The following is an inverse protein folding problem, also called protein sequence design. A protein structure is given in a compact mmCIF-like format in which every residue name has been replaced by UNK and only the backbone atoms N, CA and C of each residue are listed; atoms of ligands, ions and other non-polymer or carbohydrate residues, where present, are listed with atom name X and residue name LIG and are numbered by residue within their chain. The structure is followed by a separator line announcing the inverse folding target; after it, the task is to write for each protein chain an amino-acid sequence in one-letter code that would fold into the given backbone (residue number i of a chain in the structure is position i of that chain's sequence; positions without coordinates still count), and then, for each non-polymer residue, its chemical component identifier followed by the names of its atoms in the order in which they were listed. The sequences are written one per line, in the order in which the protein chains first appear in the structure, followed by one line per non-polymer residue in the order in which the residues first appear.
data_IF_929677877001
#
_entry.id   IF_929677877001
#
_cell.length_a   1.000
_cell.length_b   1.000
_cell.length_c   1.000
_cell.angle_alpha   90.00
_cell.angle_beta   90.00
_cell.angle_gamma   90.00
#
_symmetry.space_group_name_H-M   'P 1'
#
loop_
_entity.id
_entity.type
_entity.pdbx_description
1 polymer ?
#
# COMPACT_ATOMS: atom_id res chain seq x y z
N UNK A 1 -18.66 -2.14 4.86
CA UNK A 1 -18.87 -1.52 3.60
C UNK A 1 -18.29 -1.37 3.09
N UNK A 2 -17.36 -2.01 1.51
CA UNK A 2 -16.73 -2.21 0.78
C UNK A 2 -17.02 -1.33 -0.47
N UNK A 3 -16.20 -0.43 -0.38
CA UNK A 3 -16.24 0.69 -1.68
C UNK A 3 -16.31 -0.13 -2.73
N UNK A 4 -17.09 -0.79 -3.42
CA UNK A 4 -16.41 -1.33 -5.12
C UNK A 4 -16.13 -0.32 -5.84
N UNK A 5 -14.78 -0.79 -6.15
CA UNK A 5 -14.28 -0.26 -7.34
C UNK A 5 -14.62 -0.17 -8.53
N UNK A 6 -15.05 1.25 -9.67
CA UNK A 6 -15.80 1.09 -10.88
C UNK A 6 -14.03 0.66 -12.01
N UNK A 7 -14.13 -0.30 -12.68
CA UNK A 7 -13.15 -0.91 -13.55
C UNK A 7 -13.19 0.02 -14.84
N UNK A 8 -12.51 1.44 -14.65
CA UNK A 8 -12.69 2.55 -15.73
C UNK A 8 -11.30 2.48 -16.56
N UNK A 9 -10.92 1.76 -17.70
CA UNK A 9 -10.23 2.59 -18.62
C UNK A 9 -10.62 0.84 -19.74
N UNK A 10 -10.94 1.45 -21.00
CA UNK A 10 -10.70 0.82 -22.20
C UNK A 10 -8.96 -0.13 -22.47
N UNK A 11 -8.62 -1.07 -23.28
CA UNK A 11 -7.55 -1.52 -23.18
C UNK A 11 -6.29 -0.73 -24.05
N UNK A 12 -5.64 -1.02 -23.80
CA UNK A 12 -4.40 -0.21 -24.48
C UNK A 12 -4.08 -0.88 -25.80
N UNK A 13 -3.69 0.04 -27.31
CA UNK A 13 -3.57 -0.65 -28.19
C UNK A 13 -2.60 -1.71 -28.18
N UNK A 14 -2.56 -2.38 -29.37
CA UNK A 14 -1.51 -3.50 -29.54
C UNK A 14 -0.24 -3.08 -29.84
N UNK A 15 0.00 -1.61 -30.29
CA UNK A 15 1.23 -0.68 -30.84
C UNK A 15 2.11 -0.75 -29.13
N UNK A 16 0.91 0.12 -28.27
CA UNK A 16 1.29 0.77 -26.97
C UNK A 16 1.97 -0.84 -26.32
N UNK A 17 1.04 -1.98 -26.29
CA UNK A 17 1.26 -3.16 -25.68
C UNK A 17 3.27 -3.42 -25.99
N UNK A 18 3.77 -3.35 -26.81
CA UNK A 18 4.60 -3.77 -27.91
C UNK A 18 6.26 -2.91 -27.40
N UNK A 19 5.56 -1.65 -27.19
CA UNK A 19 6.66 -0.72 -26.70
C UNK A 19 6.84 -0.92 -25.38
N UNK A 20 5.65 -1.30 -24.31
CA UNK A 20 5.87 -1.52 -23.54
C UNK A 20 6.75 -2.80 -22.94
N UNK A 21 6.22 -3.82 -23.39
CA UNK A 21 7.76 -5.15 -23.97
C UNK A 21 8.35 -5.14 -23.91
N UNK A 22 9.20 -4.03 -24.92
CA UNK A 22 10.36 -3.90 -25.49
C UNK A 22 11.29 -2.78 -24.16
N UNK A 23 10.60 -1.91 -23.68
CA UNK A 23 10.79 -1.41 -22.45
C UNK A 23 11.52 -2.27 -20.95
N UNK A 24 10.80 -3.50 -21.07
CA UNK A 24 10.78 -4.52 -19.78
C UNK A 24 9.35 -4.05 -18.92
N UNK A 25 8.40 -3.66 -19.49
CA UNK A 25 7.40 -3.24 -18.54
C UNK A 25 5.93 -4.16 -18.90
N UNK A 26 5.29 -4.66 -17.74
CA UNK A 26 3.96 -5.53 -18.18
C UNK A 26 3.25 -4.67 -19.15
N UNK A 27 2.18 -5.29 -20.11
CA UNK A 27 1.48 -4.87 -20.95
C UNK A 27 0.30 -4.09 -20.14
N UNK A 28 0.10 -4.26 -19.29
CA UNK A 28 -0.87 -3.38 -18.27
C UNK A 28 -0.52 -2.52 -17.17
N UNK A 29 1.14 -2.63 -17.25
CA UNK A 29 1.53 -1.35 -17.05
C UNK A 29 1.29 0.28 -17.31
N UNK A 30 0.44 1.35 -16.44
CA UNK A 30 -0.25 2.42 -16.73
C UNK A 30 0.68 3.28 -16.47
N UNK A 31 1.83 3.38 -15.79
CA UNK A 31 2.67 4.59 -15.59
C UNK A 31 2.93 4.70 -17.12
N UNK A 32 3.77 6.32 -16.65
CA UNK A 32 4.67 7.01 -17.74
C UNK A 32 5.90 5.91 -17.63
N UNK A 33 6.45 5.35 -18.69
CA UNK A 33 7.60 4.39 -18.85
C UNK A 33 8.80 5.23 -19.10
N UNK A 34 9.01 6.61 -19.48
CA UNK A 34 9.57 7.35 -19.81
C UNK A 34 10.15 8.28 -19.00
N UNK A 35 9.59 8.29 -17.23
CA UNK A 35 10.18 8.79 -16.24
C UNK A 35 11.03 7.83 -15.45
N UNK A 36 12.05 8.50 -15.31
CA UNK A 36 13.19 7.36 -14.65
C UNK A 36 12.72 6.92 -13.78
N UNK A 37 12.36 7.30 -12.39
CA UNK A 37 11.82 7.01 -11.79
C UNK A 37 10.69 5.68 -11.40
N UNK A 38 10.18 5.45 -12.67
CA UNK A 38 9.37 4.26 -13.31
C UNK A 38 9.98 3.13 -13.35
N UNK A 39 11.25 3.10 -14.12
CA UNK A 39 11.97 2.35 -14.73
C UNK A 39 12.44 1.34 -13.80
N UNK A 40 13.42 0.41 -13.90
CA UNK A 40 13.70 -0.32 -13.13
C UNK A 40 15.41 -0.26 -12.73
N UNK A 41 15.37 0.46 -11.63
CA UNK A 41 17.04 0.56 -11.19
C UNK A 41 17.88 -0.73 -10.85
N UNK A 42 19.28 -0.62 -11.12
CA UNK A 42 19.64 -1.70 -10.91
C UNK A 42 20.19 -1.61 -9.41
N UNK A 43 19.70 -2.02 -8.71
CA UNK A 43 19.38 -1.89 -7.12
C UNK A 43 20.43 -3.35 -6.80
N UNK A 44 21.37 -2.97 -5.73
CA UNK A 44 22.09 -4.48 -5.38
C UNK A 44 21.55 -5.00 -4.41
N UNK A 45 21.63 -6.38 -4.66
CA UNK A 45 20.37 -7.38 -4.12
C UNK A 45 20.82 -7.13 -2.13
N UNK A 46 21.69 -6.74 -1.70
CA UNK A 46 21.53 -6.33 -0.13
C UNK A 46 21.40 -4.83 0.06
N UNK A 47 20.83 -4.27 -1.06
CA UNK A 47 19.85 -3.10 -0.62
C UNK A 47 18.19 -3.02 -1.13
N UNK A 48 18.23 -4.11 -0.99
CA UNK A 48 16.65 -4.52 -1.74
C UNK A 48 15.62 -4.74 -0.21
N UNK A 49 14.36 -3.55 -0.47
CA UNK A 49 13.28 -3.68 0.42
C UNK A 49 12.71 -4.53 -0.04
N UNK A 50 12.37 -5.14 -1.09
CA UNK A 50 10.81 -5.88 -1.98
C UNK A 50 11.08 -7.65 -1.74
N UNK A 51 10.31 -8.13 -1.01
CA UNK A 51 9.67 -9.46 -0.87
C UNK A 51 8.56 -9.83 -1.57
N UNK A 52 9.04 -11.08 -1.82
CA UNK A 52 7.35 -11.84 -2.48
C UNK A 52 7.21 -12.99 -1.82
N UNK A 53 5.87 -12.76 -1.53
CA UNK A 53 5.36 -14.05 -1.08
C UNK A 53 4.08 -14.76 -1.56
N UNK A 54 4.24 -16.03 -1.50
CA UNK A 54 3.71 -16.98 -2.42
C UNK A 54 2.88 -18.35 -1.49
N UNK A 55 1.64 -18.60 -2.14
CA UNK A 55 0.98 -19.33 -1.36
C UNK A 55 -0.09 -18.61 -0.01
N UNK A 56 -0.42 -17.37 -0.22
CA UNK A 56 -1.77 -16.97 0.02
C UNK A 56 -3.01 -17.36 0.03
N UNK A 57 -3.76 -16.77 1.41
CA UNK A 57 -5.36 -17.18 1.05
C UNK A 57 -5.99 -16.49 -0.48
N UNK A 58 -6.82 -17.17 -1.26
CA UNK A 58 -7.20 -17.05 -2.42
C UNK A 58 -8.08 -15.79 -2.60
N UNK A 59 -8.58 -15.16 -0.93
CA UNK A 59 -9.23 -13.81 -1.33
C UNK A 59 -8.53 -13.00 -0.15
N UNK A 60 -7.32 -13.21 -0.03
CA UNK A 60 -6.57 -12.19 0.32
C UNK A 60 -7.08 -10.67 0.48
N UNK A 61 -6.80 -9.92 1.77
CA UNK A 61 -7.10 -8.36 1.42
C UNK A 61 -5.82 -7.84 2.12
N UNK A 62 -5.86 -6.76 1.60
CA UNK A 62 -5.00 -5.95 2.08
C UNK A 62 -5.01 -5.72 3.66
N UNK A 63 -5.70 -5.46 4.42
CA UNK A 63 -5.84 -5.36 6.06
C UNK A 63 -5.75 -6.59 6.60
N UNK A 64 -5.66 -7.96 5.87
CA UNK A 64 -5.53 -8.95 6.96
C UNK A 64 -3.86 -9.23 6.37
N UNK A 65 -3.30 -9.01 4.96
CA UNK A 65 -1.99 -9.43 5.13
C UNK A 65 -1.21 -8.58 5.59
N UNK A 66 -1.56 -7.07 5.96
CA UNK A 66 -0.94 -5.78 6.78
C UNK A 66 -0.87 -6.19 8.44
N UNK A 67 -2.48 -6.78 8.82
CA UNK A 67 -2.46 -7.81 9.88
C UNK A 67 -1.36 -8.17 10.66
N UNK A 68 -1.27 -8.96 9.29
CA UNK A 68 -0.14 -10.16 9.46
C UNK A 68 1.44 -9.61 9.89
N UNK A 69 1.67 -8.50 9.46
CA UNK A 69 2.69 -7.88 9.29
C UNK A 69 3.69 -6.79 10.83
N UNK A 70 2.83 -7.01 11.84
CA UNK A 70 2.38 -5.94 13.00
C UNK A 70 4.44 -6.22 13.51
N UNK A 71 5.02 -5.05 14.01
CA UNK A 71 6.22 -4.93 14.92
C UNK A 71 6.80 -5.34 13.73
N UNK A 72 7.06 -4.52 12.60
CA UNK A 72 8.72 -5.05 11.33
C UNK A 72 9.05 -3.94 11.27
N UNK A 73 8.09 -3.10 10.65
CA UNK A 73 8.67 -1.55 10.00
C UNK A 73 7.59 -0.84 9.53
N UNK A 74 7.73 -0.08 8.86
CA UNK A 74 6.94 0.84 7.83
C UNK A 74 6.83 0.25 6.56
N UNK A 75 6.07 -0.03 6.07
CA UNK A 75 5.05 -0.37 5.04
C UNK A 75 5.56 0.51 3.35
N UNK A 76 6.16 0.84 2.74
CA UNK A 76 5.67 1.73 1.75
C UNK A 76 5.33 1.33 0.41
N UNK A 77 4.77 -0.19 0.10
CA UNK A 77 4.15 -0.39 -0.92
C UNK A 77 3.91 -1.77 -0.48
N UNK A 78 2.47 -2.05 -0.83
CA UNK A 78 1.92 -3.70 -1.31
C UNK A 78 1.25 -3.35 -2.65
N UNK A 79 1.13 -4.79 -3.12
CA UNK A 79 0.50 -4.77 -4.37
C UNK A 79 -0.06 -6.73 -4.04
N UNK A 80 -1.10 -7.34 -4.20
CA UNK A 80 -1.93 -8.30 -3.97
C UNK A 80 -2.20 -8.81 -5.72
N UNK A 81 -1.35 -10.25 -6.32
CA UNK A 81 -2.13 -10.71 -6.97
C UNK A 81 -2.83 -11.59 -6.81
N UNK A 82 -4.07 -11.32 -7.20
CA UNK A 82 -5.23 -12.54 -6.88
C UNK A 82 -4.92 -13.54 -7.48
N UNK A 83 -5.57 -15.05 -7.18
CA UNK A 83 -5.10 -16.04 -7.86
C UNK A 83 -5.42 -16.72 -9.58
N UNK A 84 -5.13 -17.01 -10.57
CA UNK A 84 -5.03 -17.29 -11.46
C UNK A 84 -6.15 -18.84 -11.71
N UNK A 85 -6.80 -19.32 -11.55
CA UNK A 85 -7.05 -20.21 -11.70
C UNK A 85 -6.96 -21.12 -12.84
N UNK A 86 -7.35 -20.44 -14.40
CA UNK A 86 -7.10 -20.78 -15.00
C UNK A 86 -5.36 -21.18 -15.96
N UNK A 87 -4.70 -20.91 -14.90
CA UNK A 87 -3.37 -21.22 -15.05
C UNK A 87 -2.93 -21.96 -14.17
N UNK A 88 -3.92 -22.56 -13.45
CA UNK A 88 -3.17 -23.39 -12.34
C UNK A 88 -2.52 -22.58 -10.75
N UNK A 89 -3.06 -21.30 -10.80
CA UNK A 89 -2.61 -20.87 -9.82
C UNK A 89 -3.80 -20.49 -8.65
N UNK A 90 -4.27 -21.09 -7.81
CA UNK A 90 -5.38 -21.51 -7.12
C UNK A 90 -4.89 -20.39 -5.56
N UNK A 91 -3.71 -19.89 -5.40
CA UNK A 91 -3.48 -18.86 -4.25
C UNK A 91 -2.82 -17.50 -4.75
N UNK A 92 -3.29 -17.26 -3.96
CA UNK A 92 -2.65 -15.19 -4.09
C UNK A 92 -1.08 -15.38 -3.97
N UNK A 93 -0.71 -14.41 -4.45
CA UNK A 93 0.69 -14.14 -4.25
C UNK A 93 0.84 -12.43 -3.76
N UNK A 94 1.40 -11.86 -3.19
CA UNK A 94 1.71 -10.30 -2.56
C UNK A 94 3.64 -9.80 -2.90
N UNK A 95 3.59 -8.94 -3.25
CA UNK A 95 4.62 -8.03 -2.96
C UNK A 95 4.46 -7.06 -2.20
N UNK A 96 5.57 -6.94 -0.98
CA UNK A 96 5.88 -6.35 -0.37
C UNK A 96 6.71 -5.47 -0.04
N UNK A 97 7.17 -4.01 -0.09
CA UNK A 97 8.32 -2.92 0.11
C UNK A 97 8.09 -2.55 1.08
N UNK A 98 9.37 -2.63 1.91
CA UNK A 98 9.38 -2.07 3.64
C UNK A 98 10.17 -0.76 3.31
N UNK A 99 9.84 0.65 4.25
CA UNK A 99 11.23 2.00 3.75
C UNK A 99 12.03 1.59 3.86
N UNK A 100 12.66 0.83 4.78
CA UNK A 100 13.85 0.26 5.48
C UNK A 100 14.22 -0.72 5.14
N UNK A 101 15.40 -0.90 4.68
CA UNK A 101 16.12 -1.99 4.40
C UNK A 101 16.19 -3.54 5.78
N UNK A 102 16.30 -2.76 6.67
CA UNK A 102 16.57 -3.85 8.06
C UNK A 102 14.96 -3.95 8.36
N UNK A 103 13.94 -3.21 8.13
CA UNK A 103 12.76 -4.35 8.41
C UNK A 103 12.33 -4.75 7.36
N UNK A 104 12.62 -5.32 6.07
CA UNK A 104 12.67 -6.36 5.07
C UNK A 104 13.50 -7.32 5.39
N UNK A 105 15.03 -7.01 5.67
CA UNK A 105 15.74 -7.98 6.55
C UNK A 105 15.35 -8.62 7.71
N UNK A 106 14.21 -7.87 8.79
CA UNK A 106 13.73 -8.48 9.48
C UNK A 106 12.50 -9.68 9.49
N UNK A 107 11.84 -9.29 8.31
CA UNK A 107 10.76 -9.82 8.11
C UNK A 107 11.46 -11.04 7.57
N UNK A 108 11.96 -10.94 6.46
CA UNK A 108 13.15 -12.51 5.76
C UNK A 108 13.36 -13.59 6.46
N UNK A 109 14.25 -13.17 7.91
CA UNK A 109 15.07 -13.93 8.62
C UNK A 109 13.98 -14.51 9.63
N UNK A 110 12.82 -13.75 9.55
CA UNK A 110 11.66 -14.43 10.58
C UNK A 110 10.42 -15.49 9.65
N UNK A 111 10.55 -15.19 8.75
CA UNK A 111 9.52 -15.96 7.80
C UNK A 111 10.09 -16.52 6.31
N UNK A 112 11.20 -16.63 5.95
CA UNK A 112 11.71 -17.47 4.92
C UNK A 112 12.18 -18.89 4.88
N UNK A 113 12.27 -18.86 6.36
CA UNK A 113 12.28 -20.91 7.00
C UNK A 113 10.81 -21.32 7.39
N UNK A 114 10.10 -20.74 8.68
CA UNK A 114 9.00 -21.28 8.58
C UNK A 114 7.81 -20.76 8.23
N UNK A 115 8.23 -19.89 6.58
CA UNK A 115 6.61 -19.59 6.08
C UNK A 115 5.86 -17.99 6.83
N UNK A 116 5.43 -17.62 5.96
CA UNK A 116 4.30 -16.39 6.85
C UNK A 116 3.26 -16.80 6.61
N UNK A 117 2.40 -16.29 8.16
CA UNK A 117 0.92 -16.37 8.17
C UNK A 117 0.09 -15.26 8.19
N UNK A 118 -1.21 -15.07 8.22
CA UNK A 118 -1.91 -14.10 8.76
C UNK A 118 -2.65 -14.32 9.87
N UNK A 119 -3.64 -13.51 10.79
CA UNK A 119 -4.24 -13.88 11.41
C UNK A 119 -5.68 -14.53 11.37
N UNK A 120 -6.20 -14.46 9.93
CA UNK A 120 -7.26 -15.31 9.25
C UNK A 120 -7.04 -16.56 9.37
N UNK A 121 -5.35 -17.04 8.65
CA UNK A 121 -5.18 -18.48 7.72
C UNK A 121 -3.93 -18.83 8.44
N UNK A 122 -4.41 -18.94 9.86
CA UNK A 122 -2.83 -19.29 9.98
C UNK A 122 -2.31 -20.93 10.34
N UNK A 123 -3.07 -21.28 9.23
CA UNK A 123 -2.32 -22.65 8.89
C UNK A 123 -2.20 -22.32 7.68
N UNK A 124 -1.65 -21.34 6.25
CA UNK A 124 -1.56 -21.52 5.79
C UNK A 124 0.21 -20.76 5.48
N UNK A 125 1.03 -21.47 5.27
CA UNK A 125 2.86 -20.81 5.45
C UNK A 125 2.82 -20.18 3.77
N UNK A 126 2.62 -18.92 3.80
CA UNK A 126 3.33 -18.46 2.49
C UNK A 126 4.80 -18.30 2.64
N UNK A 127 5.35 -18.57 1.36
CA UNK A 127 6.97 -19.01 1.31
C UNK A 127 7.36 -17.43 1.02
N UNK A 128 8.19 -16.90 1.59
CA UNK A 128 8.79 -15.57 1.21
C UNK A 128 10.46 -15.61 0.85
N UNK A 129 10.54 -14.81 0.23
CA UNK A 129 11.20 -15.04 -1.33
C UNK A 129 11.85 -13.28 -0.98
N UNK A 130 13.55 -12.87 -1.57
CA UNK A 130 13.44 -11.45 -2.24
C UNK A 130 12.80 -11.71 -3.59
N UNK A 131 12.21 -10.37 -3.88
CA UNK A 131 11.29 -10.00 -4.80
C UNK A 131 12.57 -9.31 -6.11
N UNK A 132 12.17 -9.95 -7.20
CA UNK A 132 12.88 -9.77 -8.28
C UNK A 132 13.35 -8.46 -8.84
N UNK A 133 11.77 -7.95 -8.37
CA UNK A 133 11.47 -6.40 -9.03
C UNK A 133 12.33 -5.78 -7.34
N UNK A 134 13.24 -5.17 -7.37
CA UNK A 134 14.01 -4.86 -6.27
C UNK A 134 13.25 -3.21 -5.80
N UNK A 135 13.56 -2.68 -4.86
CA UNK A 135 13.29 -1.09 -4.26
C UNK A 135 14.30 -1.21 -3.41
N UNK A 136 14.82 -0.30 -3.51
CA UNK A 136 15.94 0.35 -2.58
C UNK A 136 15.27 0.86 -0.84
N UNK A 137 15.78 1.20 -0.41
CA UNK A 137 15.60 1.95 0.88
C UNK A 137 15.79 3.21 0.49
N UNK A 138 13.75 4.42 0.68
CA UNK A 138 13.65 5.38 0.66
C UNK A 138 13.72 5.69 1.73
N UNK A 139 14.44 6.52 2.01
CA UNK A 139 13.95 7.94 3.19
C UNK A 139 13.48 9.00 2.22
N UNK A 140 11.91 9.74 3.45
CA UNK A 140 10.94 10.34 2.75
C UNK A 140 11.33 11.30 4.06
N UNK A 141 11.77 11.52 4.94
CA UNK A 141 11.86 12.95 5.64
C UNK A 141 11.12 12.10 7.23
N UNK A 142 11.75 11.34 8.23
CA UNK A 142 11.36 10.72 9.13
C UNK A 142 10.01 9.79 9.27
N UNK A 143 8.86 10.09 9.78
CA UNK A 143 7.92 9.38 10.32
C UNK A 143 6.51 9.39 9.04
N UNK A 144 6.98 9.68 7.69
CA UNK A 144 5.84 9.59 7.05
C UNK A 144 5.78 8.39 6.09
N UNK A 145 4.30 8.13 6.37
CA UNK A 145 3.88 6.17 6.07
C UNK A 145 2.40 6.35 5.67
N UNK A 146 1.89 4.95 4.86
CA UNK A 146 0.90 4.94 4.23
C UNK A 146 -0.70 5.23 5.08
N UNK A 147 -0.32 5.71 6.33
CA UNK A 147 -1.20 6.85 6.90
C UNK A 147 -1.96 7.40 7.22
N UNK A 148 -3.08 8.18 6.84
CA UNK A 148 -3.42 9.67 7.21
C UNK A 148 -4.16 9.58 8.34
N UNK A 149 -3.93 10.61 9.02
CA UNK A 149 -4.81 11.55 10.17
C UNK A 149 -5.58 12.65 9.49
N UNK A 150 -6.56 12.64 9.38
CA UNK A 150 -7.49 13.90 8.70
C UNK A 150 -8.75 14.19 9.67
N UNK A 151 -8.36 15.71 10.05
CA UNK A 151 -8.99 16.19 10.74
C UNK A 151 -10.23 17.37 10.04
N UNK A 152 -11.00 17.55 9.89
CA UNK A 152 -11.71 19.00 9.93
C UNK A 152 -13.38 18.71 9.86
N UNK A 153 -14.36 19.36 9.49
CA UNK A 153 -15.94 19.83 9.57
C UNK A 153 -16.68 18.79 9.14
N UNK A 154 -17.25 17.77 9.83
CA UNK A 154 -17.82 16.21 10.11
C UNK A 154 -18.40 16.61 8.13
N UNK A 155 -19.03 17.32 7.67
CA UNK A 155 -19.52 17.27 6.24
C UNK A 155 -18.53 16.44 5.34
N UNK A 156 -17.60 17.04 5.34
CA UNK A 156 -16.17 16.74 4.51
C UNK A 156 -15.23 15.56 5.28
N UNK A 157 -15.24 15.52 6.05
CA UNK A 157 -14.62 14.68 7.11
C UNK A 157 -15.07 13.26 7.59
N UNK A 158 -15.82 12.80 7.06
CA UNK A 158 -16.38 11.39 6.87
C UNK A 158 -15.47 10.00 6.06
N UNK A 159 -16.36 8.98 5.96
CA UNK A 159 -15.46 8.00 4.82
C UNK A 159 -16.26 8.08 4.00
N UNK A 160 -17.76 8.60 3.96
CA UNK A 160 -18.71 8.48 2.85
C UNK A 160 -18.11 9.44 1.86
N UNK A 161 -17.74 11.05 2.41
CA UNK A 161 -17.35 12.23 1.18
C UNK A 161 -16.02 11.61 0.87
N UNK A 162 -15.14 11.52 1.76
CA UNK A 162 -13.99 10.75 1.29
C UNK A 162 -13.66 10.12 0.63
N UNK A 163 -14.59 8.73 0.59
CA UNK A 163 -13.87 7.92 -0.61
C UNK A 163 -14.82 7.93 -1.61
N UNK A 164 -16.08 8.92 -1.99
CA UNK A 164 -16.48 9.05 -3.04
C UNK A 164 -15.21 10.54 -3.61
N UNK A 165 -14.82 11.35 -2.64
CA UNK A 165 -13.91 12.15 -3.81
C UNK A 165 -12.28 11.42 -3.86
N UNK A 166 -11.74 10.68 -3.26
CA UNK A 166 -10.67 9.53 -3.61
C UNK A 166 -10.85 9.03 -4.60
N UNK A 167 -11.96 8.37 -4.96
CA UNK A 167 -12.24 7.39 -6.01
C UNK A 167 -12.06 8.23 -7.28
N UNK A 168 -12.46 9.62 -7.34
CA UNK A 168 -12.30 10.70 -8.64
C UNK A 168 -10.59 10.81 -8.89
N UNK A 169 -9.81 10.49 -7.89
CA UNK A 169 -8.37 11.11 -8.04
C UNK A 169 -7.46 9.67 -7.91
N UNK A 170 -7.61 8.56 -7.29
CA UNK A 170 -6.57 7.75 -7.36
C UNK A 170 -7.50 6.46 -7.66
N UNK A 171 -6.36 5.35 -8.06
CA UNK A 171 -7.00 4.01 -7.48
C UNK A 171 -5.86 3.81 -5.98
N UNK A 172 -6.75 3.09 -5.02
CA UNK A 172 -6.32 2.43 -3.76
C UNK A 172 -6.85 1.52 -3.03
N UNK A 173 -5.97 0.82 -2.23
CA UNK A 173 -6.32 -0.07 -1.14
C UNK A 173 -6.25 0.07 -0.37
N UNK A 174 -7.62 -0.22 0.81
CA UNK A 174 -7.62 -0.12 2.66
C UNK A 174 -6.60 -0.63 2.85
N UNK A 175 -6.26 -0.93 4.12
CA UNK A 175 -6.03 -1.45 5.26
C UNK A 175 -6.97 -1.42 6.54
N UNK A 176 -7.16 -0.04 6.71
CA UNK A 176 -8.49 0.38 7.76
C UNK A 176 -8.77 1.85 7.39
N UNK A 177 -9.94 1.98 7.78
CA UNK A 177 -10.39 3.44 8.29
C UNK A 177 -11.22 3.34 9.77
N UNK A 178 -10.26 4.22 10.55
CA UNK A 178 -10.83 4.27 11.95
C UNK A 178 -11.02 5.78 12.57
N UNK A 179 -12.44 5.67 12.63
CA UNK A 179 -13.12 7.23 13.45
C UNK A 179 -12.63 7.38 15.06
N UNK A 180 -12.18 8.45 14.99
CA UNK A 180 -11.34 8.84 16.33
C UNK A 180 -12.69 9.71 17.62
N UNK A 181 -13.72 10.27 16.45
CA UNK A 181 -14.91 11.08 17.25
C UNK A 181 -14.22 12.15 16.93
N UNK A 182 -15.31 13.20 17.49
CA UNK A 182 -15.36 14.84 17.57
C UNK A 182 -14.21 15.23 18.21
N UNK A 183 -13.65 16.89 18.03
CA UNK A 183 -13.74 17.34 19.39
C UNK A 183 -14.32 17.68 20.22
N UNK A 184 -13.97 18.30 21.37
CA UNK A 184 -14.42 18.64 22.24
C UNK A 184 -15.44 19.57 22.26
N UNK A 185 -15.38 20.74 21.33
CA UNK A 185 -16.76 21.39 20.37
C UNK A 185 -17.40 21.30 19.57
N UNK A 186 -16.85 19.57 19.33
CA UNK A 186 -18.01 19.49 18.28
C UNK A 186 -17.82 19.67 16.80
N UNK A 187 -16.97 20.96 16.77
CA UNK A 187 -16.60 21.50 15.21
C UNK A 187 -15.67 20.92 14.72
N UNK A 188 -15.41 19.82 14.65
CA UNK A 188 -14.12 18.58 13.85
C UNK A 188 -14.40 17.67 14.30
N UNK A 189 -13.81 16.86 13.28
CA UNK A 189 -14.10 15.05 13.55
C UNK A 189 -12.32 14.83 12.91
N UNK A 190 -12.01 14.00 13.53
CA UNK A 190 -10.30 12.92 13.59
C UNK A 190 -11.35 11.49 12.38
N UNK A 191 -10.32 11.08 11.20
CA UNK A 191 -10.79 10.44 10.68
C UNK A 191 -9.05 9.41 10.15
N UNK A 192 -8.58 8.19 10.71
CA UNK A 192 -7.35 7.61 10.28
C UNK A 192 -7.51 6.84 9.41
N UNK A 193 -7.21 7.22 8.03
CA UNK A 193 -6.93 6.18 6.59
C UNK A 193 -5.61 5.62 6.90
N UNK A 194 -5.77 4.33 6.85
CA UNK A 194 -4.81 3.58 6.70
C UNK A 194 -5.06 2.88 4.98
N UNK A 195 -4.16 3.34 4.20
CA UNK A 195 -3.66 2.83 3.06
C UNK A 195 -3.07 1.51 3.07
N UNK A 196 -3.38 1.04 1.88
CA UNK A 196 -2.54 -0.34 1.66
C UNK A 196 -1.00 -0.27 1.12
N UNK A 197 -0.60 1.01 0.47
CA UNK A 197 0.58 1.41 0.13
C UNK A 197 0.87 3.23 0.81
N UNK A 198 1.87 3.93 0.41
CA UNK A 198 2.37 4.88 0.92
C UNK A 198 2.66 5.57 -0.62
N UNK A 199 2.74 4.74 -1.39
CA UNK A 199 3.52 5.49 -2.68
C UNK A 199 2.35 5.46 -3.69
N UNK A 200 2.01 6.68 -3.85
CA UNK A 200 0.55 6.94 -5.48
C UNK A 200 -0.85 5.95 -4.63
N UNK A 201 -0.63 6.52 -3.08
CA UNK A 201 -1.95 6.22 -2.67
C UNK A 201 -2.18 7.51 -1.15
N UNK A 202 -0.94 7.58 -0.02
CA UNK A 202 -1.38 7.93 0.91
C UNK A 202 -0.54 9.41 0.97
N UNK A 203 0.07 9.40 0.04
CA UNK A 203 1.11 10.67 -0.28
C UNK A 203 0.42 11.67 -1.47
N UNK A 204 -0.64 10.59 -2.56
CA UNK A 204 -1.59 11.07 -3.45
C UNK A 204 -2.34 11.96 -2.70
N UNK A 205 -3.93 10.95 -1.94
CA UNK A 205 -4.52 11.36 -1.57
C UNK A 205 -4.17 12.60 -0.13
N UNK A 206 -3.19 12.97 0.22
CA UNK A 206 -2.40 13.65 1.06
C UNK A 206 -2.36 15.17 0.22
N UNK A 207 -2.26 15.09 -0.85
CA UNK A 207 -1.56 15.34 -1.60
C UNK A 207 -3.02 17.21 -2.48
N UNK A 208 -4.04 15.86 -2.65
CA UNK A 208 -5.51 16.10 -3.24
C UNK A 208 -6.26 16.83 -2.44
N UNK A 209 -6.27 15.77 -0.99
CA UNK A 209 -6.67 16.91 0.39
C UNK A 209 -6.36 18.25 0.74
N UNK A 210 -4.83 18.17 0.60
CA UNK A 210 -4.54 19.38 1.09
C UNK A 210 -4.79 20.64 -0.44
N UNK A 211 -4.74 20.44 -1.34
CA UNK A 211 -4.89 20.95 -2.32
C UNK A 211 -6.42 21.75 -2.47
N UNK A 212 -7.10 20.80 -2.45
CA UNK A 212 -8.80 20.90 -2.50
C UNK A 212 -9.88 21.46 -1.29
N UNK A 213 -9.31 21.02 -0.34
CA UNK A 213 -10.19 21.16 1.11
C UNK A 213 -8.96 22.42 2.23
N UNK A 214 -8.08 22.09 1.69
CA UNK A 214 -7.17 22.76 3.05
C UNK A 214 -8.09 24.32 3.36
N UNK A 215 -8.88 24.80 2.58
CA UNK A 215 -9.41 26.41 2.80
C UNK A 215 -10.97 26.25 3.44
N UNK A 216 -11.26 24.31 3.16
CA UNK A 216 -12.71 24.40 3.61
C UNK A 216 -12.07 23.81 5.47
N UNK A 217 -10.86 24.42 5.56
CA UNK A 217 -10.73 23.63 6.94
C UNK A 217 -10.16 22.17 7.16
N UNK A 218 -9.98 21.41 6.06
CA UNK A 218 -9.41 20.11 6.12
C UNK A 218 -7.78 19.64 6.68
N UNK A 219 -7.07 19.79 7.59
CA UNK A 219 -6.29 19.34 7.82
C UNK A 219 -5.87 17.58 7.40
N UNK A 220 -4.89 17.52 7.47
CA UNK A 220 -4.39 16.18 6.52
C UNK A 220 -2.44 15.92 6.76
N UNK A 221 -2.61 14.85 8.08
CA UNK A 221 -1.13 14.62 8.67
C UNK A 221 -0.44 13.34 8.44
N UNK A 222 0.61 12.96 8.77
CA UNK A 222 0.94 11.70 8.84
C UNK A 222 0.75 11.08 9.90
N UNK A 223 0.37 9.79 10.14
CA UNK A 223 0.31 9.11 11.04
C UNK A 223 1.39 7.86 11.31
N UNK A 224 1.79 6.94 12.36
CA UNK A 224 2.12 6.25 12.46
C UNK A 224 1.87 4.77 11.75
N UNK A 225 2.72 4.29 11.05
CA UNK A 225 2.38 2.86 10.60
C UNK A 225 2.02 1.84 11.37
N UNK A 226 0.97 0.91 11.98
CA UNK A 226 1.28 0.03 12.91
C UNK A 226 1.69 -1.01 12.16
N UNK A 227 1.98 -1.14 11.26
CA UNK A 227 3.65 -2.10 10.83
C UNK A 227 4.21 -2.02 11.61
N UNK A 228 5.12 -1.20 12.10
CA UNK A 228 6.31 -0.23 12.23
C UNK A 228 5.75 -0.73 13.98
N UNK A 229 7.29 -0.95 14.82
CA UNK A 229 7.23 -1.29 16.24
C UNK A 229 6.71 0.08 16.91
N UNK A 230 6.23 0.47 18.05
CA UNK A 230 6.12 1.57 19.09
C UNK A 230 7.14 2.51 18.94
N UNK A 231 6.97 3.40 18.84
CA UNK A 231 8.38 4.77 19.39
C UNK A 231 9.05 4.36 20.84
N UNK A 232 10.05 3.74 20.62
CA UNK A 232 10.52 3.47 22.03
C UNK A 232 11.15 1.73 22.42
N UNK A 233 10.53 1.02 21.49
CA UNK A 233 10.90 -0.14 22.05
C UNK A 233 12.66 -0.23 21.50
N UNK A 234 13.29 -0.34 21.99
CA UNK A 234 14.60 -0.86 21.79
C UNK A 234 14.82 -2.09 22.65
#
# INVERSE_FOLDING_TARGET
MACRIPNITSPPSQRDTRALLLKGFSPNYRGNPDISRNQSADIPPDQNCSLFLVGLAPDLTHHELLSGIRNIGRVYATHINPPVPEKGLERSAAKVVFFERKAAELFYNLFSGPGFSTPRNPHLRARVTWNRIQSEETDVGGFLSRVLLVSGPPEIVNWNFLCRYLNTKLQYQMDEVLPHGPSADGTRVLLELRFGSFRCQAQAAKMALGREFRKDGVACEYGLDPCAPPRGSK
#
